data_IF_212027849673
#
_entry.id   IF_212027849673
#
_cell.length_a   1.000
_cell.length_b   1.000
_cell.length_c   1.000
_cell.angle_alpha   90.00
_cell.angle_beta   90.00
_cell.angle_gamma   90.00
#
_symmetry.space_group_name_H-M   'P 1'
#
loop_
_entity.id
_entity.type
_entity.pdbx_description
1 polymer ?
#
# COMPACT_ATOMS: atom_id res chain seq x y z
N UNK A 1 -5.24 -16.03 -15.68
CA UNK A 1 -5.20 -15.67 -13.63
C UNK A 1 -6.74 -15.32 -13.48
N UNK A 2 -6.95 -16.05 -12.60
CA UNK A 2 -8.19 -16.10 -12.17
C UNK A 2 -8.13 -15.04 -11.42
N UNK A 3 -9.44 -13.34 -11.39
CA UNK A 3 -9.24 -12.48 -11.02
C UNK A 3 -10.22 -12.33 -9.50
N UNK A 4 -10.00 -11.28 -8.48
CA UNK A 4 -10.76 -10.98 -7.97
C UNK A 4 -12.13 -10.57 -8.26
N UNK A 5 -13.36 -10.76 -7.62
CA UNK A 5 -14.68 -10.05 -8.22
C UNK A 5 -15.28 -9.03 -7.02
N UNK A 6 -16.25 -8.31 -7.40
CA UNK A 6 -16.63 -7.23 -6.71
C UNK A 6 -17.09 -8.12 -5.34
N UNK A 7 -16.83 -7.13 -4.15
CA UNK A 7 -17.15 -7.84 -2.59
C UNK A 7 -15.90 -8.97 -2.13
N UNK A 8 -15.24 -8.82 -3.12
CA UNK A 8 -14.35 -10.03 -2.68
C UNK A 8 -13.08 -9.45 -1.81
N UNK A 9 -12.12 -10.18 -0.48
CA UNK A 9 -11.42 -10.03 -0.18
C UNK A 9 -9.79 -9.56 -0.60
N UNK A 10 -9.22 -8.57 -0.85
CA UNK A 10 -7.85 -8.12 -1.36
C UNK A 10 -6.94 -7.88 -0.03
N UNK A 11 -5.76 -8.02 0.29
CA UNK A 11 -4.80 -7.77 0.85
C UNK A 11 -3.96 -6.83 -0.12
N UNK A 12 -3.77 -5.66 0.72
CA UNK A 12 -2.53 -5.19 0.12
C UNK A 12 -1.09 -4.82 1.04
N UNK A 13 -0.11 -5.32 0.78
CA UNK A 13 1.25 -4.64 1.78
C UNK A 13 2.27 -3.85 1.03
N UNK A 14 2.25 -2.56 1.44
CA UNK A 14 2.92 -1.45 0.68
C UNK A 14 4.20 -0.57 1.54
N UNK A 15 4.94 -0.36 1.27
CA UNK A 15 5.90 -0.03 1.44
C UNK A 15 6.58 1.03 0.69
N UNK A 16 7.37 2.20 1.44
CA UNK A 16 8.20 3.26 0.59
C UNK A 16 9.62 3.39 1.04
N UNK A 17 10.33 3.74 -0.04
CA UNK A 17 11.38 4.18 0.30
C UNK A 17 11.95 5.25 -0.54
N UNK A 18 13.03 6.04 0.33
CA UNK A 18 13.42 7.58 -0.36
C UNK A 18 14.75 7.64 0.08
N UNK A 19 15.75 7.05 -1.11
CA UNK A 19 17.20 7.52 -0.76
C UNK A 19 17.72 9.09 -0.63
N UNK A 20 18.71 8.93 0.73
CA UNK A 20 18.93 10.57 0.92
C UNK A 20 17.62 11.20 1.96
N UNK A 21 16.19 10.66 2.06
CA UNK A 21 14.92 11.16 2.56
C UNK A 21 15.43 12.36 3.83
N UNK A 22 15.30 13.38 3.69
CA UNK A 22 15.72 14.62 4.92
C UNK A 22 17.16 15.24 4.36
N UNK A 23 17.77 15.18 3.52
CA UNK A 23 19.08 15.51 2.95
C UNK A 23 18.67 16.59 2.15
N UNK A 24 19.31 17.76 1.42
CA UNK A 24 19.95 18.75 0.45
C UNK A 24 19.80 17.85 -0.51
N UNK A 25 19.65 17.99 -1.96
CA UNK A 25 19.72 16.98 -3.31
C UNK A 25 18.40 16.54 -3.96
N UNK A 26 18.46 16.13 -4.85
CA UNK A 26 17.42 14.92 -5.49
C UNK A 26 17.92 13.48 -4.63
N UNK A 27 16.25 13.24 -4.23
CA UNK A 27 15.83 12.67 -3.33
C UNK A 27 15.20 11.17 -3.74
N UNK A 28 15.76 10.40 -4.93
CA UNK A 28 14.98 9.78 -5.59
C UNK A 28 14.18 8.55 -4.79
N UNK A 29 12.63 8.47 -4.77
CA UNK A 29 11.99 7.77 -4.20
C UNK A 29 11.37 6.73 -5.19
N UNK A 30 10.88 5.30 -4.25
CA UNK A 30 10.25 4.11 -4.91
C UNK A 30 8.94 4.23 -3.83
N UNK A 31 8.26 3.24 -4.59
CA UNK A 31 6.74 2.79 -3.40
C UNK A 31 6.81 1.10 -4.12
N UNK A 32 6.63 0.41 -3.37
CA UNK A 32 6.25 -1.09 -3.86
C UNK A 32 5.06 -1.44 -2.92
N UNK A 33 4.76 -2.23 -3.69
CA UNK A 33 3.57 -3.67 -2.55
C UNK A 33 3.38 -4.83 -3.05
N UNK A 34 2.78 -5.72 -2.27
CA UNK A 34 2.13 -7.19 -2.78
C UNK A 34 1.12 -7.07 -2.64
N UNK A 35 -0.21 -7.45 -3.72
CA UNK A 35 -1.68 -7.64 -3.83
C UNK A 35 -2.03 -8.65 -3.82
N UNK A 36 -2.66 -9.60 -2.62
CA UNK A 36 -2.55 -11.20 -2.68
C UNK A 36 -4.91 -10.71 -2.48
N UNK A 37 -5.29 -12.05 -2.80
CA UNK A 37 -6.56 -12.79 -3.52
C UNK A 37 -6.96 -13.69 -3.14
N UNK A 38 -7.30 -14.83 -2.45
CA UNK A 38 -7.89 -15.84 -2.79
C UNK A 38 -8.73 -15.94 -4.10
N UNK A 39 -8.34 -17.57 -4.50
CA UNK A 39 -9.28 -17.62 -6.00
C UNK A 39 -10.35 -18.37 -5.03
N UNK A 40 -11.61 -17.92 -5.65
CA UNK A 40 -12.88 -18.12 -5.14
C UNK A 40 -13.25 -19.57 -4.80
N UNK A 41 -12.99 -20.60 -6.06
CA UNK A 41 -12.84 -22.41 -6.48
C UNK A 41 -11.47 -22.51 -5.25
N UNK A 42 -10.53 -22.36 -5.76
CA UNK A 42 -9.02 -23.38 -5.34
C UNK A 42 -8.73 -22.65 -3.49
N UNK A 43 -9.21 -22.16 -3.17
CA UNK A 43 -8.04 -21.25 -1.84
C UNK A 43 -7.09 -20.60 -2.37
N UNK A 44 -6.79 -21.01 -3.46
CA UNK A 44 -5.01 -20.35 -3.45
C UNK A 44 -4.90 -19.29 -3.88
N UNK A 45 -3.78 -18.56 -2.97
CA UNK A 45 -3.67 -16.89 -2.70
C UNK A 45 -2.84 -17.05 -4.14
N UNK A 46 -3.89 -15.95 -4.95
CA UNK A 46 -3.19 -15.20 -6.06
C UNK A 46 -2.49 -13.97 -5.75
N UNK A 47 -0.92 -13.54 -6.21
CA UNK A 47 -0.22 -12.79 -5.86
C UNK A 47 0.02 -11.94 -7.26
N UNK A 48 0.09 -10.50 -6.68
CA UNK A 48 0.43 -9.54 -8.20
C UNK A 48 1.52 -8.54 -7.31
N UNK A 49 2.04 -7.92 -7.88
CA UNK A 49 3.36 -6.76 -7.42
C UNK A 49 3.17 -5.62 -8.38
N UNK A 50 3.01 -4.10 -7.84
CA UNK A 50 2.88 -3.03 -8.23
C UNK A 50 4.38 -2.06 -7.93
N UNK A 51 4.99 -1.38 -8.51
CA UNK A 51 6.03 -0.63 -7.76
C UNK A 51 6.32 0.74 -8.58
N UNK A 52 6.69 1.88 -8.67
CA UNK A 52 6.76 3.34 -8.82
C UNK A 52 7.68 3.28 -8.11
N UNK A 53 8.39 5.19 -8.66
CA UNK A 53 9.48 5.56 -8.63
C UNK A 53 8.85 7.21 -9.14
N UNK A 54 9.88 7.91 -8.03
CA UNK A 54 9.97 9.43 -8.61
C UNK A 54 11.31 10.17 -8.20
N UNK A 55 11.62 11.25 -9.19
CA UNK A 55 13.18 10.73 -9.12
C UNK A 55 13.36 12.28 -7.95
N UNK A 56 12.73 13.12 -7.45
CA UNK A 56 12.69 13.93 -6.14
C UNK A 56 11.65 14.22 -5.32
N UNK A 57 11.51 13.49 -4.36
CA UNK A 57 10.43 12.83 -3.51
C UNK A 57 10.73 13.03 -1.97
N UNK A 58 9.66 12.74 -1.12
CA UNK A 58 9.84 11.90 0.19
C UNK A 58 9.20 10.92 0.77
N UNK A 59 9.64 10.51 1.37
CA UNK A 59 8.65 8.96 1.81
C UNK A 59 7.54 9.20 2.30
N UNK A 60 6.74 10.76 2.79
CA UNK A 60 5.69 11.14 2.71
C UNK A 60 4.60 10.90 1.66
N UNK A 61 5.41 11.46 0.81
CA UNK A 61 4.73 11.56 -0.83
C UNK A 61 4.65 9.93 -1.66
N UNK A 62 5.98 9.36 -1.12
CA UNK A 62 5.36 8.15 -1.89
C UNK A 62 4.66 7.04 -0.99
N UNK A 63 4.50 7.02 -0.08
CA UNK A 63 3.38 6.69 0.51
C UNK A 63 1.98 6.87 -0.03
N UNK A 64 1.77 8.15 -0.15
CA UNK A 64 0.70 8.77 -0.60
C UNK A 64 0.40 8.14 -2.28
N UNK A 65 1.37 8.38 -2.69
CA UNK A 65 1.52 7.60 -4.36
C UNK A 65 1.56 6.01 -4.41
N UNK A 66 1.88 5.29 -3.30
CA UNK A 66 1.60 3.98 -3.07
C UNK A 66 0.54 3.48 -2.88
N UNK A 67 -0.38 3.90 -2.03
CA UNK A 67 -1.95 4.20 -1.66
C UNK A 67 -2.83 4.40 -3.31
N UNK A 68 -2.30 5.73 -3.92
CA UNK A 68 -3.21 5.60 -5.34
C UNK A 68 -2.99 5.02 -6.39
N UNK A 69 -1.32 4.54 -6.33
CA UNK A 69 -1.58 3.47 -7.86
C UNK A 69 -1.83 1.88 -6.74
N UNK A 70 -2.00 2.05 -5.73
CA UNK A 70 -2.36 0.29 -5.51
C UNK A 70 -3.73 0.13 -5.83
N UNK A 71 -4.85 0.97 -5.05
CA UNK A 71 -5.95 1.36 -5.72
C UNK A 71 -6.29 1.84 -6.85
N UNK A 72 -5.93 2.57 -7.84
CA UNK A 72 -5.81 2.68 -9.27
C UNK A 72 -5.62 1.73 -9.90
N UNK A 73 -5.16 0.43 -9.60
CA UNK A 73 -4.73 -0.53 -10.27
C UNK A 73 -5.86 -1.51 -9.85
N UNK A 74 -6.24 -1.79 -8.74
CA UNK A 74 -7.34 -2.70 -8.81
C UNK A 74 -8.82 -2.19 -9.15
N UNK A 75 -8.88 -1.46 -8.87
CA UNK A 75 -9.98 -0.13 -9.74
C UNK A 75 -10.16 -0.57 -11.08
N UNK A 76 -9.40 -0.57 -12.07
CA UNK A 76 -8.81 -0.68 -13.48
C UNK A 76 -10.40 -1.02 -13.94
N UNK A 77 -11.08 -1.85 -13.71
CA UNK A 77 -12.53 -2.83 -13.82
C UNK A 77 -13.64 -2.43 -13.27
N UNK A 78 -13.63 -1.66 -12.39
CA UNK A 78 -14.58 -0.35 -11.69
C UNK A 78 -15.34 -1.26 -10.71
N UNK A 79 -14.23 -2.71 -10.01
CA UNK A 79 -15.43 -3.49 -9.05
C UNK A 79 -14.82 -2.64 -7.51
N UNK A 80 -16.04 -2.71 -6.73
CA UNK A 80 -15.35 -2.52 -5.34
C UNK A 80 -14.99 -3.76 -4.75
N UNK A 81 -14.06 -3.81 -3.95
CA UNK A 81 -13.74 -4.70 -3.07
C UNK A 81 -13.43 -4.24 -1.57
N UNK A 82 -13.37 -5.25 -0.55
CA UNK A 82 -13.03 -5.26 0.53
C UNK A 82 -11.78 -5.16 1.04
N UNK A 83 -11.45 -4.25 1.20
CA UNK A 83 -9.43 -4.37 0.69
C UNK A 83 -8.88 -4.08 2.49
N UNK A 84 -8.01 -5.00 2.89
CA UNK A 84 -6.99 -4.72 4.28
C UNK A 84 -5.35 -4.16 3.66
N UNK A 85 -5.66 -2.64 3.71
CA UNK A 85 -4.47 -2.28 3.51
C UNK A 85 -2.97 -2.27 4.51
N UNK A 86 -2.37 -2.99 4.81
CA UNK A 86 -1.18 -2.95 5.74
C UNK A 86 0.22 -2.13 4.87
N UNK A 87 0.26 -1.40 6.21
CA UNK A 87 1.54 -0.51 5.86
C UNK A 87 2.54 -0.12 7.38
N UNK A 88 3.80 0.08 7.48
CA UNK A 88 4.64 0.68 8.22
C UNK A 88 4.22 1.91 8.42
N UNK A 89 3.88 2.95 7.16
CA UNK A 89 3.85 4.19 7.37
C UNK A 89 2.53 4.84 8.20
N UNK A 90 3.16 5.10 9.37
CA UNK A 90 2.22 5.67 10.20
C UNK A 90 1.10 6.97 9.96
N UNK A 91 2.25 7.93 8.65
CA UNK A 91 1.37 8.51 8.32
C UNK A 91 0.62 8.29 6.93
N UNK A 92 0.08 7.42 6.53
CA UNK A 92 -0.87 7.03 5.69
C UNK A 92 -2.22 6.04 6.21
N UNK A 93 -1.31 5.48 7.98
CA UNK A 93 -2.72 4.74 8.62
C UNK A 93 -3.06 5.22 9.66
N UNK A 94 -2.93 6.27 10.16
CA UNK A 94 -3.36 7.61 11.35
C UNK A 94 -3.92 8.47 9.93
N UNK A 95 -3.33 9.07 8.88
CA UNK A 95 -3.98 9.56 8.26
C UNK A 95 -5.27 9.60 7.57
N UNK A 96 -5.73 8.35 7.34
CA UNK A 96 -6.63 7.66 6.39
C UNK A 96 -7.75 6.93 7.97
N UNK A 97 -7.34 6.82 8.94
CA UNK A 97 -7.94 6.72 10.52
C UNK A 97 -8.53 7.51 11.05
N UNK A 98 -7.87 8.74 10.75
CA UNK A 98 -8.32 9.49 11.84
C UNK A 98 -8.15 11.19 11.05
N UNK A 99 -6.85 11.43 10.14
CA UNK A 99 -7.07 13.13 9.78
C UNK A 99 -7.90 13.23 8.63
N UNK A 100 -8.26 12.27 7.65
CA UNK A 100 -8.91 13.08 6.43
C UNK A 100 -10.29 12.98 7.08
N UNK A 101 -10.88 12.49 7.68
CA UNK A 101 -12.19 12.74 7.98
C UNK A 101 -12.54 14.10 8.71
N UNK A 102 -11.44 14.69 9.69
CA UNK A 102 -11.46 15.94 10.10
C UNK A 102 -11.04 16.74 9.56
N UNK A 103 -9.90 16.74 8.39
CA UNK A 103 -9.86 17.70 7.19
C UNK A 103 -11.05 17.59 6.20
N UNK A 104 -11.82 16.76 5.94
CA UNK A 104 -13.22 16.82 4.97
C UNK A 104 -14.16 17.85 5.53
N UNK A 105 -14.47 17.10 6.70
CA UNK A 105 -15.48 17.88 7.45
C UNK A 105 -15.13 19.61 7.78
N UNK A 106 -13.69 19.91 7.46
CA UNK A 106 -13.97 21.36 7.50
C UNK A 106 -13.03 21.66 6.23
N UNK A 107 -13.47 21.59 5.29
CA UNK A 107 -12.96 21.71 3.58
C UNK A 107 -11.86 21.77 3.47
N UNK A 108 -11.19 20.92 4.07
CA UNK A 108 -9.90 20.08 3.91
C UNK A 108 -8.84 21.62 4.47
N UNK A 109 -9.14 21.73 5.90
CA UNK A 109 -8.47 22.58 6.46
C UNK A 109 -7.82 22.02 8.17
N UNK A 110 -6.80 22.27 8.51
CA UNK A 110 -6.45 21.73 9.80
C UNK A 110 -5.78 23.12 10.71
N UNK A 111 -6.36 22.96 12.40
CA UNK A 111 -5.65 24.13 13.16
C UNK A 111 -3.82 24.09 12.78
N UNK A 112 -3.82 24.61 12.95
CA UNK A 112 -2.02 25.36 12.49
C UNK A 112 -1.15 24.88 11.40
N UNK A 113 -1.90 25.21 10.34
CA UNK A 113 -1.37 26.00 9.21
C UNK A 113 -2.00 24.75 7.60
N UNK A 114 -1.16 24.57 6.97
CA UNK A 114 -1.44 24.21 5.71
C UNK A 114 -1.07 22.68 5.86
N UNK A 115 -2.27 21.70 5.21
CA UNK A 115 -2.47 20.55 4.95
C UNK A 115 -0.52 19.99 3.88
N UNK A 116 0.03 19.34 4.62
CA UNK A 116 1.08 18.84 3.28
C UNK A 116 0.57 17.61 3.29
N UNK A 117 1.31 17.83 1.57
CA UNK A 117 0.93 16.89 0.29
C UNK A 117 -0.38 16.93 -0.07
N UNK A 118 -1.50 18.00 0.38
CA UNK A 118 -2.71 18.08 0.31
C UNK A 118 -3.27 17.46 -0.86
N UNK A 119 -2.93 17.63 -2.15
CA UNK A 119 -3.45 17.09 -3.39
C UNK A 119 -3.00 15.85 -3.48
N UNK A 120 -1.94 15.14 -2.87
CA UNK A 120 -1.97 13.90 -3.07
C UNK A 120 -2.67 13.27 -1.99
N UNK A 121 -3.29 13.63 -0.83
CA UNK A 121 -4.74 13.33 0.20
C UNK A 121 -5.68 12.95 -0.46
N UNK A 122 -6.36 13.89 -1.68
CA UNK A 122 -7.30 14.43 -1.82
C UNK A 122 -7.22 13.27 -3.17
N UNK A 123 -6.38 13.10 -3.92
CA UNK A 123 -6.31 11.41 -4.73
C UNK A 123 -6.12 10.89 -4.37
N UNK A 124 -5.92 10.25 -3.07
CA UNK A 124 -5.88 8.91 -2.25
C UNK A 124 -7.14 8.82 -2.01
N UNK A 125 -7.76 9.53 -1.57
CA UNK A 125 -9.35 9.66 -1.11
C UNK A 125 -10.28 9.42 -1.82
N UNK A 126 -9.99 10.01 -3.23
CA UNK A 126 -10.63 9.67 -4.15
C UNK A 126 -10.60 8.71 -4.76
N UNK A 127 -9.15 7.21 -4.90
CA UNK A 127 -8.88 6.47 -5.36
C UNK A 127 -9.63 5.24 -4.45
N UNK A 128 -9.54 5.32 -2.88
CA UNK A 128 -9.81 4.19 -1.99
C UNK A 128 -11.65 4.63 -2.06
N UNK A 129 -12.56 5.51 -2.53
CA UNK A 129 -13.46 5.96 -2.26
C UNK A 129 -14.62 4.62 -2.59
N UNK A 130 -14.17 4.17 -3.95
CA UNK A 130 -14.96 2.78 -4.12
C UNK A 130 -14.87 1.36 -3.02
N UNK A 131 -13.97 1.62 -2.52
CA UNK A 131 -13.70 0.31 -1.37
C UNK A 131 -14.07 0.25 -0.44
N UNK A 132 -14.23 -0.56 0.33
CA UNK A 132 -14.63 -0.38 1.90
C UNK A 132 -13.13 -1.20 2.73
N UNK A 133 -12.43 -0.11 3.14
CA UNK A 133 -10.78 -0.41 3.67
C UNK A 133 -10.70 -0.64 5.01
N UNK A 134 -9.94 -1.51 5.38
CA UNK A 134 -9.37 -1.50 6.57
C UNK A 134 -7.84 -1.33 6.45
N UNK A 135 -7.15 -0.16 7.24
CA UNK A 135 -6.24 0.53 7.58
C UNK A 135 -5.52 -0.01 8.65
N UNK A 136 -4.26 -0.99 8.01
CA UNK A 136 -3.67 -1.73 9.45
C UNK A 136 -2.28 -1.41 9.40
N UNK A 137 -2.07 -0.76 10.57
CA UNK A 137 -0.46 -0.71 11.41
C UNK A 137 0.61 -1.77 11.25
N UNK A 138 1.34 -1.93 10.67
CA UNK A 138 2.57 -2.79 10.64
C UNK A 138 3.91 -2.30 11.74
N UNK A 139 4.74 -2.88 12.68
CA UNK A 139 5.99 -2.61 12.53
C UNK A 139 6.74 -2.85 11.77
N UNK A 140 7.54 -1.85 10.68
CA UNK A 140 8.45 -1.80 9.48
C UNK A 140 9.77 -2.89 10.14
N UNK A 141 10.55 -3.56 9.41
CA UNK A 141 11.61 -4.15 9.15
C UNK A 141 11.82 -5.25 10.49
N UNK A 142 10.19 -5.79 11.02
CA UNK A 142 10.27 -6.88 11.72
C UNK A 142 10.43 -8.43 11.80
N UNK A 143 10.20 -8.51 10.08
CA UNK A 143 10.84 -9.78 9.77
C UNK A 143 9.38 -10.58 8.78
N UNK A 144 8.13 -9.68 9.06
CA UNK A 144 6.80 -9.73 8.49
C UNK A 144 7.02 -10.25 6.61
N UNK A 145 6.79 -11.28 6.52
CA UNK A 145 7.62 -11.47 5.01
C UNK A 145 6.86 -10.84 3.98
N UNK A 146 5.63 -10.87 3.51
CA UNK A 146 4.55 -9.91 3.20
C UNK A 146 5.17 -8.27 3.12
N UNK A 147 5.73 -8.05 4.33
CA UNK A 147 6.04 -6.33 4.55
C UNK A 147 7.29 -6.06 3.64
N UNK A 148 8.19 -6.87 4.28
CA UNK A 148 9.63 -6.97 3.63
C UNK A 148 9.73 -6.82 2.24
N UNK A 149 9.02 -7.86 1.51
CA UNK A 149 9.16 -7.99 0.57
C UNK A 149 8.58 -6.63 -0.53
N UNK A 150 7.39 -6.05 0.24
CA UNK A 150 7.11 -4.32 -0.32
C UNK A 150 7.87 -3.57 -0.21
N UNK A 151 9.03 -3.47 1.04
CA UNK A 151 10.15 -2.89 0.70
C UNK A 151 11.05 -3.15 0.09
N UNK A 152 11.49 -4.62 -0.38
CA UNK A 152 12.59 -4.76 -1.61
C UNK A 152 12.05 -4.32 -3.00
N UNK A 153 10.70 -4.28 -3.27
CA UNK A 153 10.06 -3.41 -4.13
C UNK A 153 10.59 -2.22 -4.17
N UNK A 154 10.05 -1.45 -3.28
CA UNK A 154 9.77 -0.14 -3.24
C UNK A 154 11.83 0.52 -3.21
N UNK A 155 12.31 -0.29 -2.28
CA UNK A 155 13.82 0.21 -2.30
C UNK A 155 14.59 0.03 -3.79
N UNK A 156 14.42 -1.41 -4.99
CA UNK A 156 14.61 -1.71 -5.94
C UNK A 156 14.12 -0.23 -6.79
N UNK A 157 12.89 -0.01 -6.78
CA UNK A 157 12.06 1.04 -7.49
C UNK A 157 13.04 2.26 -7.22
N UNK A 158 13.33 2.68 -6.28
CA UNK A 158 13.97 3.94 -5.62
C UNK A 158 15.19 4.02 -6.73
N UNK A 159 16.04 2.81 -6.07
CA UNK A 159 17.26 3.15 -7.00
C UNK A 159 17.47 2.97 -8.66
N UNK A 160 16.39 2.16 -9.01
CA UNK A 160 16.49 1.82 -10.55
C UNK A 160 15.10 2.87 -11.22
N UNK A 161 15.18 3.97 -10.38
CA UNK A 161 14.02 4.81 -11.04
C UNK A 161 13.17 4.07 -12.17
N UNK A 162 12.33 3.16 -11.91
CA UNK A 162 11.51 1.94 -12.39
C UNK A 162 10.31 1.82 -12.20
N UNK A 163 9.16 2.04 -12.24
CA UNK A 163 7.93 1.80 -12.67
C UNK A 163 7.47 -0.03 -13.28
N UNK A 164 6.56 -0.66 -12.77
CA UNK A 164 5.92 -1.64 -12.72
C UNK A 164 5.08 -1.49 -14.25
N UNK A 165 4.37 0.00 -14.62
CA UNK A 165 3.33 0.08 -15.63
C UNK A 165 2.00 -0.86 -15.61
N UNK A 166 2.06 -1.08 -14.18
CA UNK A 166 0.71 -2.08 -13.68
C UNK A 166 0.94 -2.84 -12.96
N UNK A 167 -0.39 -3.90 -12.63
CA UNK A 167 0.28 -5.64 -11.95
C UNK A 167 1.06 -6.11 -12.77
N UNK A 168 2.20 -6.80 -12.14
CA UNK A 168 2.99 -8.03 -12.72
C UNK A 168 2.64 -9.09 -11.90
N UNK A 169 2.75 -10.15 -12.28
CA UNK A 169 2.68 -11.48 -11.62
C UNK A 169 3.94 -11.02 -10.56
N UNK A 170 3.24 -11.81 -9.40
CA UNK A 170 4.68 -11.71 -7.96
C UNK A 170 5.29 -12.89 -8.41
N UNK A 171 6.97 -12.23 -7.68
CA UNK A 171 8.24 -13.04 -7.76
C UNK A 171 8.38 -13.39 -6.16
N UNK A 172 7.24 -13.03 -5.33
CA UNK A 172 6.84 -13.28 -3.86
C UNK A 172 7.74 -14.66 -3.30
N UNK A 173 6.92 -15.73 -4.07
CA UNK A 173 6.86 -17.40 -3.57
C UNK A 173 8.66 -17.46 -4.09
N UNK A 174 9.15 -17.16 -5.00
CA UNK A 174 10.00 -17.23 -5.23
C UNK A 174 11.45 -16.56 -3.99
N UNK A 175 11.38 -15.22 -3.78
CA UNK A 175 11.89 -14.52 -3.09
C UNK A 175 11.76 -14.81 -1.63
N UNK A 176 11.03 -14.87 -1.05
CA UNK A 176 11.24 -15.91 0.32
C UNK A 176 12.01 -16.74 0.55
N UNK A 177 11.97 -18.03 0.20
CA UNK A 177 12.86 -18.72 0.22
C UNK A 177 14.63 -18.48 0.07
N UNK A 178 15.18 -17.60 -0.58
CA UNK A 178 16.44 -16.52 -1.11
C UNK A 178 16.62 -15.82 0.15
N UNK A 179 15.60 -15.34 0.79
CA UNK A 179 15.44 -14.39 1.79
C UNK A 179 15.87 -15.19 3.52
N UNK A 180 15.57 -16.60 3.62
CA UNK A 180 16.15 -17.53 4.21
C UNK A 180 17.65 -18.48 4.36
N UNK A 181 17.81 -17.93 3.33
CA UNK A 181 19.42 -18.10 3.59
C UNK A 181 20.33 -16.75 3.69
N UNK A 182 19.94 -15.76 3.50
CA UNK A 182 20.34 -14.59 3.49
C UNK A 182 20.61 -13.64 5.08
N UNK A 183 20.17 -12.79 5.56
CA UNK A 183 20.52 -11.70 6.26
C UNK A 183 19.16 -11.21 7.26
N UNK A 184 17.67 -11.89 6.57
CA UNK A 184 16.29 -11.27 6.79
C UNK A 184 16.02 -12.32 8.01
N UNK A 185 15.66 -11.90 8.94
CA UNK A 185 15.02 -12.86 9.76
C UNK A 185 13.65 -12.47 9.60
N UNK A 186 12.82 -13.35 8.87
CA UNK A 186 12.10 -14.04 8.22
C UNK A 186 11.24 -14.86 9.44
N UNK A 187 9.99 -14.13 9.95
CA UNK A 187 9.32 -14.65 10.61
C UNK A 187 8.50 -15.62 9.72
N UNK A 188 6.93 -16.48 10.39
CA UNK A 188 6.41 -17.15 9.57
C UNK A 188 5.17 -16.44 8.55
N UNK A 189 5.09 -16.79 7.15
CA UNK A 189 4.25 -15.67 6.78
C UNK A 189 3.01 -15.46 7.00
N UNK A 190 2.28 -14.81 7.44
CA UNK A 190 0.94 -14.40 7.41
C UNK A 190 -0.20 -14.98 6.98
N UNK A 191 -1.23 -15.94 7.32
CA UNK A 191 -1.81 -16.28 6.52
C UNK A 191 -3.13 -15.46 5.71
N UNK A 192 -3.33 -15.49 4.52
CA UNK A 192 -4.72 -14.74 4.05
C UNK A 192 -5.76 -14.37 4.96
N UNK A 193 -6.06 -12.92 4.88
CA UNK A 193 -6.75 -12.59 5.95
C UNK A 193 -8.13 -13.34 6.33
N UNK A 194 -8.53 -13.66 7.06
CA UNK A 194 -10.23 -13.68 7.29
C UNK A 194 -11.28 -12.56 6.52
N UNK A 195 -12.34 -13.16 6.45
CA UNK A 195 -13.31 -11.79 5.87
C UNK A 195 -14.23 -12.11 6.77
N UNK A 196 -14.27 -12.82 7.93
CA UNK A 196 -15.31 -12.47 9.07
C UNK A 196 -14.70 -11.69 10.28
N UNK A 197 -12.82 -11.65 10.08
CA UNK A 197 -11.95 -10.53 11.11
C UNK A 197 -12.36 -8.69 10.24
N UNK A 198 -12.53 -8.85 9.16
CA UNK A 198 -12.38 -7.89 8.37
C UNK A 198 -13.32 -6.78 9.21
N UNK A 199 -13.13 -5.55 9.18
CA UNK A 199 -13.54 -4.13 10.30
C UNK A 199 -12.81 -3.14 9.28
N UNK A 200 -13.94 -2.64 8.41
CA UNK A 200 -13.43 -1.73 7.42
C UNK A 200 -13.41 -0.43 8.68
N UNK A 201 -12.49 0.79 8.14
CA UNK A 201 -12.74 2.02 9.08
C UNK A 201 -13.77 2.68 8.55
N UNK A 202 -14.32 3.63 9.63
CA UNK A 202 -15.31 4.34 8.96
C UNK A 202 -15.35 5.48 8.15
N UNK A 203 -15.70 5.04 6.98
CA UNK A 203 -15.69 6.41 5.91
C UNK A 203 -16.29 7.58 6.35
N UNK A 204 -16.29 8.55 6.70
CA UNK A 204 -15.94 9.60 6.91
C UNK A 204 -16.32 10.96 5.76
N UNK A 205 -16.39 10.32 4.70
CA UNK A 205 -16.52 11.13 3.08
C UNK A 205 -16.96 10.08 2.34
N UNK A 206 -17.86 9.12 2.63
CA UNK A 206 -18.84 8.92 1.95
C UNK A 206 -20.21 10.11 2.21
N UNK A 207 -20.43 10.93 1.36
CA UNK A 207 -21.67 12.22 0.70
C UNK A 207 -22.21 10.63 0.32
#
# INVERSE_FOLDING_TARGET
>A
MTRAQSGDLVAIYADESCIGNGREGDNPGGAGGLIEWLHPKSSEVTRCDYWISEPATTNNRMALRSVIEAFREISRRGNAYRVLFTSDSKYIVEGMNSWVASWIARGWKRKGGAIENLELWKQAVTAVSQHEVQWRWVRGHNGQPQNEYANFLATRAAAEQSNSGGLRESEFDSWVPEQKEGTVDLKNMAPFPDLQSFQPSKRAWTT
#
